data_IF_322824071758
#
_entry.id   IF_322824071758
#
_cell.length_a   1.000
_cell.length_b   1.000
_cell.length_c   1.000
_cell.angle_alpha   90.00
_cell.angle_beta   90.00
_cell.angle_gamma   90.00
#
_symmetry.space_group_name_H-M   'P 1'
#
loop_
_entity.id
_entity.type
_entity.pdbx_description
1 polymer ?
#
# COMPACT_ATOMS: atom_id res chain seq x y z
N UNK A 1 39.40 8.56 -18.71
CA UNK A 1 40.07 9.00 -17.29
C UNK A 1 38.98 9.61 -16.99
N UNK A 2 38.34 9.49 -15.39
CA UNK A 2 37.45 10.65 -14.57
C UNK A 2 38.49 12.24 -14.78
N UNK A 3 37.71 13.09 -14.70
CA UNK A 3 38.15 14.52 -15.08
C UNK A 3 38.82 14.64 -13.24
N UNK A 4 40.06 15.18 -12.86
CA UNK A 4 40.98 15.66 -12.30
C UNK A 4 39.97 15.98 -11.80
N UNK A 5 39.45 17.33 -11.82
CA UNK A 5 38.17 17.75 -10.93
C UNK A 5 37.39 16.80 -10.38
N UNK A 6 37.00 15.86 -10.59
CA UNK A 6 35.96 15.12 -10.24
C UNK A 6 36.67 14.24 -9.34
N UNK A 7 37.55 13.88 -9.16
CA UNK A 7 38.45 12.86 -8.65
C UNK A 7 38.86 13.62 -7.36
N UNK A 8 39.28 15.22 -7.77
CA UNK A 8 39.57 16.09 -6.35
C UNK A 8 38.58 16.17 -5.46
N UNK A 9 37.10 16.43 -5.94
CA UNK A 9 36.10 16.69 -5.24
C UNK A 9 35.26 15.47 -4.85
N UNK A 10 35.66 14.04 -5.40
CA UNK A 10 34.83 12.74 -4.70
C UNK A 10 36.28 12.72 -3.24
N UNK A 11 37.21 12.89 -3.29
CA UNK A 11 38.12 12.76 -1.97
C UNK A 11 37.88 13.98 -0.77
N UNK A 12 37.42 15.61 -1.50
CA UNK A 12 36.96 16.41 -0.75
C UNK A 12 35.83 16.21 -0.04
N UNK A 13 34.53 15.29 -0.87
CA UNK A 13 33.78 15.13 0.03
C UNK A 13 33.43 14.09 0.73
N UNK A 14 34.42 12.99 0.56
CA UNK A 14 34.96 11.93 1.40
C UNK A 14 35.70 12.58 2.61
N UNK A 15 35.80 13.60 2.70
CA UNK A 15 36.93 14.08 3.71
C UNK A 15 35.71 14.45 4.76
N UNK A 16 35.40 15.61 4.38
CA UNK A 16 34.78 15.94 5.25
C UNK A 16 33.74 15.45 6.58
N UNK A 17 32.67 14.44 6.18
CA UNK A 17 32.25 13.29 6.77
C UNK A 17 32.68 12.81 8.22
N UNK A 18 34.36 12.33 7.37
CA UNK A 18 35.13 11.72 8.42
C UNK A 18 35.38 12.76 9.74
N UNK A 19 35.64 14.20 9.81
CA UNK A 19 35.73 15.36 11.16
C UNK A 19 34.55 14.66 12.39
N UNK A 20 35.65 14.31 13.28
CA UNK A 20 34.79 14.17 14.94
C UNK A 20 33.25 14.85 14.86
N UNK A 21 33.63 16.21 14.31
CA UNK A 21 32.61 17.12 14.77
C UNK A 21 31.21 17.17 14.28
N UNK A 22 31.51 16.27 13.13
CA UNK A 22 30.39 15.95 12.30
C UNK A 22 29.26 15.48 12.79
N UNK A 23 27.96 15.49 12.98
CA UNK A 23 26.83 14.84 13.53
C UNK A 23 26.05 13.71 12.61
N UNK A 24 26.24 12.12 12.97
CA UNK A 24 25.37 11.56 12.31
C UNK A 24 24.08 12.39 12.14
N UNK A 25 23.50 13.10 13.06
CA UNK A 25 22.00 13.56 12.17
C UNK A 25 22.03 14.52 11.32
N UNK A 26 23.43 14.97 10.92
CA UNK A 26 23.00 15.92 10.43
C UNK A 26 23.83 15.72 8.61
N UNK A 27 22.96 15.69 7.22
CA UNK A 27 23.24 15.09 5.99
C UNK A 27 24.32 15.83 5.26
N UNK A 28 24.82 16.81 6.14
CA UNK A 28 25.88 17.48 5.33
C UNK A 28 26.53 17.94 6.48
N UNK A 29 27.56 18.30 6.26
CA UNK A 29 28.86 18.70 7.28
C UNK A 29 28.45 20.76 7.31
N UNK A 30 28.70 21.07 8.29
CA UNK A 30 28.65 22.63 8.31
C UNK A 30 29.71 23.08 8.17
N UNK A 31 28.95 24.84 7.68
CA UNK A 31 30.27 25.26 6.97
C UNK A 31 31.40 25.74 7.12
N UNK A 32 31.55 25.32 8.34
CA UNK A 32 32.73 25.85 9.75
C UNK A 32 33.51 24.31 9.04
N UNK A 33 33.15 23.15 9.59
CA UNK A 33 33.84 22.12 9.12
C UNK A 33 34.12 21.86 7.81
N UNK A 34 33.25 22.44 6.57
CA UNK A 34 34.01 22.32 5.09
C UNK A 34 34.83 23.57 4.76
N UNK A 35 34.91 24.26 5.61
CA UNK A 35 36.18 25.39 5.63
C UNK A 35 37.58 25.37 6.01
N UNK A 36 37.16 24.38 7.22
CA UNK A 36 38.15 23.84 8.09
C UNK A 36 39.14 22.85 7.60
N UNK A 37 38.31 21.67 6.82
CA UNK A 37 38.98 20.60 6.08
C UNK A 37 39.13 20.63 4.91
N UNK A 38 39.21 22.34 3.87
CA UNK A 38 39.38 22.16 2.66
C UNK A 38 40.46 22.45 2.23
N UNK A 39 40.63 21.71 0.90
CA UNK A 39 41.70 21.22 0.25
C UNK A 39 42.16 21.95 -1.00
N UNK A 40 42.95 22.44 -1.44
CA UNK A 40 43.49 23.07 -2.70
C UNK A 40 43.86 21.74 -3.34
N UNK A 41 43.90 21.45 -4.92
CA UNK A 41 44.17 21.13 -6.06
C UNK A 41 46.01 21.57 -6.37
N UNK A 42 46.88 21.35 -5.72
CA UNK A 42 48.12 21.89 -5.62
C UNK A 42 48.72 21.58 -7.29
N UNK A 43 48.20 20.40 -7.76
CA UNK A 43 49.02 19.61 -8.89
C UNK A 43 47.91 18.17 -9.17
N UNK A 44 47.99 18.29 -11.03
CA UNK A 44 47.16 17.74 -11.31
C UNK A 44 47.98 17.01 -12.70
N UNK A 45 47.93 15.77 -13.28
CA UNK A 45 48.55 15.11 -14.43
C UNK A 45 48.22 13.97 -14.73
N UNK A 46 48.43 13.49 -15.86
CA UNK A 46 48.02 12.14 -16.67
C UNK A 46 47.91 10.98 -15.66
N UNK A 47 49.05 11.48 -14.16
CA UNK A 47 49.12 9.98 -12.91
C UNK A 47 48.78 10.30 -11.99
N UNK A 48 47.85 11.34 -11.59
CA UNK A 48 47.29 11.58 -10.42
C UNK A 48 47.04 13.32 -9.92
N UNK A 49 46.52 13.03 -8.74
CA UNK A 49 46.26 14.42 -8.58
C UNK A 49 46.86 15.00 -7.09
N UNK A 50 47.31 15.80 -6.78
CA UNK A 50 47.98 16.08 -5.15
C UNK A 50 47.12 17.18 -4.96
N UNK A 51 46.52 17.25 -3.70
CA UNK A 51 45.43 17.79 -3.08
C UNK A 51 46.30 18.65 -1.17
N UNK A 52 46.47 20.05 -1.18
CA UNK A 52 47.14 20.11 0.03
C UNK A 52 45.72 20.45 0.70
N UNK A 53 46.33 20.76 1.73
CA UNK A 53 44.91 21.70 3.09
C UNK A 53 45.55 22.97 2.66
N UNK A 54 44.16 23.44 2.55
CA UNK A 54 44.08 25.09 2.54
C UNK A 54 44.48 25.91 3.71
N UNK A 55 43.94 25.13 4.87
CA UNK A 55 45.16 25.61 6.77
C UNK A 55 45.96 25.67 6.88
N UNK A 56 46.43 26.51 7.50
CA UNK A 56 47.76 26.70 7.91
C UNK A 56 47.57 25.92 9.19
N UNK A 57 48.99 25.15 9.56
CA UNK A 57 49.52 23.93 10.48
C UNK A 57 49.55 24.86 11.52
N UNK A 58 49.22 24.28 12.43
CA UNK A 58 49.67 24.71 13.79
C UNK A 58 51.57 24.30 14.39
N UNK A 59 51.58 25.18 15.86
CA UNK A 59 52.74 24.52 16.24
C UNK A 59 52.72 23.21 16.35
N UNK A 60 52.31 22.34 16.07
CA UNK A 60 52.59 20.94 16.01
C UNK A 60 52.19 20.41 14.39
N UNK A 61 52.73 21.20 13.11
CA UNK A 61 52.50 20.60 12.43
C UNK A 61 50.73 19.67 12.15
N UNK A 62 50.07 20.60 12.86
CA UNK A 62 48.62 19.68 12.22
C UNK A 62 47.69 20.81 11.99
N UNK A 63 46.95 20.94 10.97
CA UNK A 63 45.84 21.20 9.97
C UNK A 63 44.73 20.81 11.06
N UNK A 64 43.82 21.67 10.85
CA UNK A 64 42.59 21.01 11.37
C UNK A 64 41.72 19.87 10.68
N UNK A 65 42.25 19.68 9.34
CA UNK A 65 42.00 18.89 8.38
C UNK A 65 42.87 17.25 8.99
N UNK A 66 43.75 17.46 9.59
CA UNK A 66 44.91 17.12 10.19
C UNK A 66 43.70 14.72 10.69
N UNK A 67 43.36 15.27 11.11
CA UNK A 67 42.33 13.98 11.47
C UNK A 67 41.50 13.50 10.35
N UNK A 68 41.30 14.01 10.27
CA UNK A 68 39.71 13.49 8.65
C UNK A 68 40.76 12.80 8.07
N UNK A 69 41.75 13.16 7.61
CA UNK A 69 42.88 12.73 6.21
C UNK A 69 43.04 11.24 6.68
N UNK A 70 44.22 11.84 8.11
CA UNK A 70 43.90 10.38 8.91
C UNK A 70 43.41 9.02 8.29
N UNK A 71 41.80 9.27 9.09
CA UNK A 71 40.63 8.26 8.93
C UNK A 71 40.70 8.16 7.79
N UNK A 72 40.68 8.73 6.67
CA UNK A 72 40.40 8.45 5.21
C UNK A 72 41.61 7.96 4.80
N UNK A 73 42.68 7.87 4.92
CA UNK A 73 43.86 7.25 4.73
C UNK A 73 43.85 5.59 5.82
N UNK A 74 43.58 5.62 6.41
CA UNK A 74 43.28 4.51 7.58
C UNK A 74 42.10 3.74 6.95
N UNK A 75 40.85 4.31 6.37
CA UNK A 75 39.84 3.25 5.44
C UNK A 75 40.43 3.16 4.05
N UNK A 76 41.39 3.79 3.27
CA UNK A 76 41.98 3.17 2.30
C UNK A 76 43.06 1.90 3.02
N UNK A 77 43.53 2.11 4.03
CA UNK A 77 44.43 0.69 4.05
C UNK A 77 43.77 -0.40 4.40
N UNK A 78 42.21 -0.13 5.02
CA UNK A 78 41.48 -1.29 5.61
C UNK A 78 40.71 -1.54 4.49
N UNK A 79 40.80 -0.96 3.18
CA UNK A 79 40.51 -1.56 1.58
C UNK A 79 40.99 -2.66 1.21
N UNK A 80 41.98 -2.94 1.19
CA UNK A 80 43.10 -4.17 1.10
C UNK A 80 42.22 -5.50 1.71
N UNK A 81 41.04 -5.53 2.88
CA UNK A 81 40.79 -6.46 3.70
C UNK A 81 39.44 -5.74 3.88
N UNK A 82 38.57 -6.92 2.74
CA UNK A 82 37.09 -6.48 2.96
C UNK A 82 36.47 -6.60 4.59
N UNK A 83 37.07 -7.76 5.18
CA UNK A 83 36.48 -7.95 6.97
C UNK A 83 36.96 -6.92 7.27
N UNK A 84 38.38 -5.88 7.67
CA UNK A 84 38.61 -4.95 7.89
C UNK A 84 38.09 -3.68 7.74
N UNK A 85 37.89 -3.23 6.29
CA UNK A 85 36.56 -2.37 6.45
C UNK A 85 35.58 -2.66 6.47
N UNK A 86 34.77 -3.68 6.33
CA UNK A 86 33.22 -3.86 7.21
C UNK A 86 33.56 -3.25 8.83
N UNK A 87 34.24 -3.83 9.31
CA UNK A 87 35.11 -3.47 10.90
C UNK A 87 34.75 -2.11 11.45
N UNK A 88 35.61 -0.97 10.15
CA UNK A 88 35.93 0.28 10.40
C UNK A 88 34.98 1.43 9.90
N UNK A 89 33.97 0.51 8.42
CA UNK A 89 32.74 0.99 8.13
C UNK A 89 31.53 1.04 9.16
N UNK A 90 31.18 0.07 10.17
CA UNK A 90 30.43 0.31 11.04
C UNK A 90 30.54 1.29 12.93
N UNK A 91 32.00 1.62 12.73
CA UNK A 91 32.30 2.69 13.60
C UNK A 91 32.24 4.33 12.80
N UNK A 92 31.81 4.20 11.82
CA UNK A 92 31.44 5.68 11.48
C UNK A 92 29.38 5.68 10.79
N UNK A 93 29.42 7.29 10.81
CA UNK A 93 28.01 7.85 9.97
C UNK A 93 27.85 7.22 9.12
N UNK A 94 26.81 6.68 8.42
CA UNK A 94 26.24 6.80 7.15
C UNK A 94 27.10 7.22 5.54
N UNK A 95 26.65 8.77 6.68
CA UNK A 95 27.08 9.84 5.80
C UNK A 95 28.39 9.99 5.05
N UNK A 96 29.25 9.53 5.96
CA UNK A 96 30.85 9.10 5.91
C UNK A 96 30.85 7.75 4.79
N UNK A 97 30.36 7.11 5.60
CA UNK A 97 30.29 5.33 4.77
C UNK A 97 29.34 5.27 3.20
N UNK A 98 29.18 6.35 3.14
CA UNK A 98 28.01 6.74 1.71
C UNK A 98 29.21 7.41 0.86
N UNK A 99 29.79 8.51 1.69
CA UNK A 99 31.20 9.81 0.50
C UNK A 99 31.88 8.92 0.09
N UNK A 100 32.19 7.84 1.67
CA UNK A 100 33.49 6.84 1.41
C UNK A 100 33.20 5.96 -0.19
N UNK A 101 32.27 5.78 -0.28
CA UNK A 101 31.71 4.85 -1.09
C UNK A 101 31.97 5.51 -2.61
N UNK A 102 31.23 6.36 -2.94
CA UNK A 102 31.29 7.08 -3.72
C UNK A 102 32.72 7.33 -4.17
N UNK A 103 33.61 7.92 -3.20
CA UNK A 103 35.28 7.75 -3.64
C UNK A 103 35.76 6.62 -4.04
N UNK A 104 35.58 5.61 -3.47
CA UNK A 104 36.19 3.98 -4.03
C UNK A 104 35.47 3.81 -5.42
N UNK A 105 34.06 4.06 -6.09
CA UNK A 105 33.54 4.14 -7.24
C UNK A 105 33.88 4.99 -8.06
N UNK A 106 34.51 6.02 -7.96
CA UNK A 106 34.91 6.77 -8.96
C UNK A 106 36.38 6.16 -9.04
N UNK A 107 36.89 5.86 -7.92
CA UNK A 107 38.54 5.05 -8.41
C UNK A 107 38.51 3.98 -8.78
N UNK A 108 37.29 3.09 -8.78
CA UNK A 108 37.55 1.81 -9.00
C UNK A 108 37.36 2.13 -10.43
N UNK A 109 36.76 2.73 -11.72
CA UNK A 109 36.46 3.27 -12.81
C UNK A 109 37.75 3.51 -13.39
N UNK A 110 39.23 3.88 -12.79
CA UNK A 110 39.97 3.97 -13.06
C UNK A 110 41.00 2.48 -14.04
N UNK A 111 40.85 1.22 -13.18
CA UNK A 111 41.00 -0.16 -13.44
C UNK A 111 42.37 -0.14 -13.59
N UNK A 112 43.47 0.46 -12.50
CA UNK A 112 44.94 0.66 -12.20
C UNK A 112 45.04 0.62 -10.73
N UNK A 113 45.98 0.20 -10.68
CA UNK A 113 46.37 -0.11 -8.94
C UNK A 113 46.42 1.56 -8.60
N UNK A 114 46.11 2.47 -7.76
CA UNK A 114 46.05 3.26 -7.05
C UNK A 114 47.11 3.37 -6.02
N UNK A 115 47.94 4.40 -5.79
CA UNK A 115 48.39 4.53 -4.83
C UNK A 115 48.14 5.59 -4.13
N UNK A 116 47.75 5.84 -2.94
CA UNK A 116 47.07 6.97 -1.79
C UNK A 116 48.34 6.97 -1.06
N UNK A 117 48.74 8.42 -1.08
CA UNK A 117 50.49 9.17 -0.07
C UNK A 117 49.40 10.03 0.87
N UNK A 118 49.82 9.69 1.99
CA UNK A 118 49.40 11.09 3.45
C UNK A 118 51.17 11.41 3.63
N UNK A 119 50.78 12.74 3.43
CA UNK A 119 51.90 13.20 4.26
C UNK A 119 51.49 14.58 4.92
N UNK A 120 51.83 14.53 6.34
CA UNK A 120 51.21 15.64 7.61
C UNK A 120 52.81 16.58 7.71
N UNK A 121 52.35 17.43 8.19
CA UNK A 121 53.41 18.89 8.49
C UNK A 121 54.09 18.39 9.63
N UNK A 122 53.89 18.09 10.67
CA UNK A 122 54.10 17.19 11.75
C UNK A 122 55.00 15.88 11.68
N UNK A 123 54.85 15.64 10.37
CA UNK A 123 55.98 14.37 10.27
C UNK A 123 55.47 13.19 9.71
N UNK A 124 54.33 13.30 10.05
CA UNK A 124 53.20 11.55 9.76
C UNK A 124 53.55 11.24 8.39
N UNK A 125 53.95 10.50 7.88
CA UNK A 125 53.99 10.33 6.43
C UNK A 125 53.34 8.70 5.88
N UNK A 126 53.06 8.23 5.17
CA UNK A 126 52.11 6.78 5.04
C UNK A 126 52.09 6.58 3.25
N UNK A 127 51.74 5.40 2.87
CA UNK A 127 51.37 5.47 1.67
C UNK A 127 50.71 4.35 1.59
N UNK A 128 49.73 3.62 0.90
CA UNK A 128 49.11 2.23 0.69
C UNK A 128 48.34 2.17 -0.63
N UNK A 129 48.81 1.15 -1.31
CA UNK A 129 48.57 0.76 -2.83
C UNK A 129 47.09 -0.54 -3.06
N UNK A 130 46.27 0.59 -3.57
CA UNK A 130 45.00 -0.25 -3.65
C UNK A 130 45.08 -1.03 -5.27
N UNK A 131 44.83 -2.14 -4.87
CA UNK A 131 44.06 -3.18 -6.25
C UNK A 131 43.23 -2.63 -6.86
N UNK A 132 42.69 -2.77 -8.44
CA UNK A 132 41.09 -2.72 -9.22
C UNK A 132 39.88 -4.09 -8.47
N UNK A 133 41.02 -4.71 -7.82
CA UNK A 133 40.05 -6.26 -7.62
C UNK A 133 39.59 -5.67 -6.28
N UNK A 134 40.20 -4.99 -5.39
CA UNK A 134 39.77 -4.50 -3.83
C UNK A 134 39.05 -3.73 -3.76
N UNK A 135 39.15 -2.31 -4.73
CA UNK A 135 38.44 -1.27 -4.82
C UNK A 135 37.26 -1.72 -5.34
N UNK A 136 36.92 -2.72 -6.05
CA UNK A 136 35.76 -3.29 -7.35
C UNK A 136 34.59 -4.13 -5.76
N UNK A 137 35.56 -4.86 -4.63
CA UNK A 137 34.77 -5.49 -4.00
C UNK A 137 34.53 -4.23 -2.83
N UNK A 138 35.21 -3.45 -2.55
CA UNK A 138 34.89 -2.48 -1.37
C UNK A 138 33.63 -1.70 -2.30
N UNK A 139 33.52 -1.02 -3.25
CA UNK A 139 32.27 -0.28 -4.00
C UNK A 139 31.36 -1.18 -3.90
N UNK A 140 31.25 -2.69 -4.33
CA UNK A 140 30.10 -3.69 -4.24
C UNK A 140 29.22 -4.06 -2.98
N UNK A 141 30.45 -4.05 -1.79
CA UNK A 141 29.89 -3.81 -0.66
C UNK A 141 29.09 -2.92 -0.29
N UNK A 142 29.96 -1.70 -0.21
CA UNK A 142 29.29 0.42 0.18
C UNK A 142 27.42 -0.26 -0.43
N UNK A 143 28.03 -0.43 -1.91
CA UNK A 143 26.43 0.24 -2.41
C UNK A 143 26.01 -1.67 -2.50
N UNK A 144 26.01 -2.39 -1.60
CA UNK A 144 25.30 -3.66 -1.80
C UNK A 144 23.27 -2.97 -1.26
N UNK A 145 22.65 -3.30 -2.30
CA UNK A 145 21.42 -3.47 -1.56
C UNK A 145 20.78 -4.53 -1.30
N UNK A 146 19.76 -4.91 -0.38
CA UNK A 146 18.76 -6.06 -0.40
C UNK A 146 17.29 -5.27 -0.30
N UNK A 147 16.74 -5.92 -1.80
CA UNK A 147 15.08 -5.14 -1.69
C UNK A 147 13.82 -6.51 -1.57
N UNK A 148 13.48 -6.03 -0.54
CA UNK A 148 12.35 -7.14 -0.52
C UNK A 148 10.80 -6.78 -1.22
N UNK A 149 10.05 -6.82 -1.64
CA UNK A 149 8.86 -6.63 -1.86
C UNK A 149 7.56 -7.23 -1.47
N UNK A 150 6.56 -6.79 -1.10
CA UNK A 150 5.49 -7.62 -0.53
C UNK A 150 4.20 -6.43 -1.22
N UNK A 151 3.00 -7.31 -1.73
CA UNK A 151 2.18 -6.72 -2.09
C UNK A 151 1.30 -7.10 -0.95
N UNK A 152 0.49 -6.37 -1.01
CA UNK A 152 -0.62 -5.51 0.21
C UNK A 152 -1.70 -5.72 -0.43
N UNK A 153 -2.84 -6.70 -0.64
CA UNK A 153 -4.48 -5.83 -0.89
C UNK A 153 -4.78 -5.08 -0.16
N UNK A 154 -5.55 -3.76 0.07
CA UNK A 154 -6.10 -3.21 1.08
C UNK A 154 -7.04 -2.27 0.62
N UNK A 155 -8.23 -2.63 0.98
CA UNK A 155 -9.63 -1.73 0.74
C UNK A 155 -9.40 -0.65 1.97
N UNK A 156 -9.92 0.43 1.71
CA UNK A 156 -10.23 1.72 2.27
C UNK A 156 -10.61 3.09 1.58
N UNK A 157 -10.40 3.80 2.54
CA UNK A 157 -10.81 5.56 1.82
C UNK A 157 -9.43 6.34 0.99
N UNK A 158 -9.33 6.51 0.14
CA UNK A 158 -8.46 6.84 -1.00
C UNK A 158 -8.67 8.15 -0.79
N UNK A 159 -7.82 8.94 0.07
CA UNK A 159 -7.78 10.45 0.33
C UNK A 159 -6.95 11.23 -0.60
N UNK A 160 -6.22 10.89 -1.19
CA UNK A 160 -5.32 11.46 -2.58
C UNK A 160 -4.76 10.69 -3.23
N UNK A 161 -5.05 11.31 -4.39
CA UNK A 161 -4.79 10.93 -5.88
C UNK A 161 -4.13 11.83 -6.77
N UNK A 162 -2.55 11.84 -7.26
CA UNK A 162 -2.51 12.51 -8.15
C UNK A 162 -1.69 12.33 -9.30
N UNK A 163 -1.97 11.56 -10.02
CA UNK A 163 -1.09 11.12 -11.23
C UNK A 163 -0.23 11.45 -11.83
N UNK A 164 -0.20 12.88 -11.58
CA UNK A 164 1.01 13.49 -12.54
C UNK A 164 2.28 13.61 -11.41
N UNK A 165 1.69 13.88 -10.37
CA UNK A 165 2.78 13.83 -9.47
C UNK A 165 3.69 12.66 -8.62
N UNK A 166 2.37 11.38 -9.39
CA UNK A 166 2.93 10.52 -9.10
C UNK A 166 2.93 9.79 -7.69
N UNK A 167 2.05 10.08 -6.91
CA UNK A 167 1.71 10.24 -5.67
C UNK A 167 0.36 10.13 -5.47
N UNK A 168 0.02 9.11 -4.44
CA UNK A 168 -1.43 8.60 -3.73
C UNK A 168 -1.33 8.58 -2.13
N UNK A 169 -2.50 9.00 -1.53
CA UNK A 169 -2.76 8.51 -0.27
C UNK A 169 -3.87 7.93 -0.10
N UNK A 170 -3.89 6.94 0.63
CA UNK A 170 -5.12 5.37 0.81
C UNK A 170 -5.17 5.57 2.29
N UNK A 171 -6.12 5.67 3.60
CA UNK A 171 -6.36 5.19 4.87
C UNK A 171 -6.98 4.01 4.28
N UNK A 172 -6.69 2.80 5.49
CA UNK A 172 -6.99 1.52 4.86
C UNK A 172 -8.49 0.80 6.07
N UNK A 173 -9.22 0.35 5.92
CA UNK A 173 -9.82 -0.35 7.32
C UNK A 173 -9.11 -0.89 7.99
N UNK A 174 -8.28 -1.46 7.93
CA UNK A 174 -7.13 -1.41 8.89
C UNK A 174 -6.78 -0.76 10.02
N UNK A 175 -6.83 0.81 9.80
CA UNK A 175 -6.61 2.07 10.01
C UNK A 175 -5.49 2.57 10.18
N UNK A 176 -4.76 1.68 9.15
CA UNK A 176 -2.84 2.04 8.42
C UNK A 176 -3.09 3.29 7.71
N UNK A 177 -2.09 4.02 7.44
CA UNK A 177 -2.25 5.14 6.31
C UNK A 177 -1.16 4.47 5.25
N UNK A 178 -1.93 4.42 4.00
CA UNK A 178 -0.66 4.37 3.04
C UNK A 178 -0.40 4.86 2.21
N UNK A 179 1.29 5.88 1.89
CA UNK A 179 1.15 7.04 0.97
C UNK A 179 2.48 6.34 0.34
N UNK A 180 2.47 7.00 -0.88
CA UNK A 180 3.67 6.82 -1.90
C UNK A 180 3.61 7.00 -3.61
N UNK A 181 4.54 5.83 -4.03
CA UNK A 181 4.35 6.09 -5.96
C UNK A 181 3.16 5.54 -5.92
N UNK A 182 3.26 5.79 -7.70
CA UNK A 182 2.49 4.67 -8.67
C UNK A 182 3.44 4.29 -10.00
N UNK A 183 2.66 3.07 -10.07
CA UNK A 183 3.73 2.37 -11.28
C UNK A 183 3.07 3.01 -12.75
N UNK A 184 4.23 3.22 -13.45
CA UNK A 184 3.65 3.41 -15.04
C UNK A 184 2.49 3.77 -15.71
N UNK A 185 1.41 2.38 -15.49
CA UNK A 185 0.77 1.45 -16.26
C UNK A 185 -0.58 2.40 -15.54
N UNK A 186 -0.40 2.22 -14.22
CA UNK A 186 -1.65 3.50 -13.63
C UNK A 186 -1.56 4.54 -13.86
N UNK A 187 -0.54 5.21 -14.02
CA UNK A 187 -0.43 6.80 -14.57
C UNK A 187 -0.68 6.95 -16.27
N UNK A 188 -0.76 6.18 -17.08
CA UNK A 188 -1.06 6.29 -17.92
C UNK A 188 -2.68 5.62 -18.23
N UNK A 189 -3.42 4.68 -16.99
CA UNK A 189 -4.63 4.74 -17.43
C UNK A 189 -5.23 6.27 -16.84
N UNK A 190 -4.71 6.50 -15.74
CA UNK A 190 -5.97 7.52 -15.31
C UNK A 190 -5.66 9.02 -15.57
N UNK A 191 -3.52 9.17 -16.66
CA UNK A 191 -3.59 10.46 -17.17
C UNK A 191 -5.02 10.52 -18.47
N UNK A 192 -5.18 9.79 -19.04
CA UNK A 192 -5.70 9.96 -20.41
C UNK A 192 -6.88 9.52 -20.09
N UNK A 193 -7.69 9.26 -19.32
CA UNK A 193 -9.55 9.55 -19.25
C UNK A 193 -9.61 10.28 -17.94
N UNK A 194 -8.66 10.74 -17.18
CA UNK A 194 -8.96 11.87 -15.97
C UNK A 194 -10.33 12.13 -15.39
N UNK A 195 -11.02 10.78 -15.03
CA UNK A 195 -12.40 12.02 -14.52
C UNK A 195 -11.85 12.31 -13.27
N UNK A 196 -12.52 13.66 -12.75
CA UNK A 196 -12.54 14.11 -11.84
C UNK A 196 -12.79 13.24 -10.65
N UNK A 197 -11.67 12.65 -9.86
CA UNK A 197 -11.88 11.10 -8.97
C UNK A 197 -12.02 12.04 -7.71
N UNK A 198 -13.48 12.34 -7.35
CA UNK A 198 -14.07 12.72 -6.07
C UNK A 198 -13.55 12.83 -4.91
N UNK A 199 -12.59 12.75 -4.29
CA UNK A 199 -12.13 12.33 -2.85
C UNK A 199 -13.27 12.83 -1.74
N UNK A 200 -12.87 12.10 -0.28
CA UNK A 200 -12.74 11.01 -0.28
C UNK A 200 -13.41 9.72 -0.71
N UNK A 201 -13.35 8.64 -1.26
CA UNK A 201 -13.76 7.68 -2.03
C UNK A 201 -13.04 5.88 -1.36
N UNK A 202 -14.25 5.16 -1.23
CA UNK A 202 -13.97 3.65 -1.05
C UNK A 202 -13.59 3.04 -2.57
N UNK A 203 -11.97 2.65 -1.90
CA UNK A 203 -11.44 1.99 -3.10
C UNK A 203 -11.17 0.54 -2.70
N UNK A 204 -10.49 -0.30 -3.34
CA UNK A 204 -9.50 -1.06 -3.14
C UNK A 204 -7.89 -1.13 -3.86
N UNK A 205 -7.20 -1.39 -3.31
CA UNK A 205 -6.11 -1.26 -4.16
C UNK A 205 -4.92 -2.34 -3.71
N UNK A 206 -4.07 -2.71 -4.89
CA UNK A 206 -2.98 -3.58 -4.66
C UNK A 206 -1.72 -2.66 -4.33
N UNK A 207 -0.96 -3.06 -3.08
CA UNK A 207 -0.21 -1.76 -3.20
C UNK A 207 1.82 -2.97 -2.73
N UNK A 208 2.05 -2.28 -3.65
CA UNK A 208 3.32 -3.00 -3.76
C UNK A 208 4.07 -2.40 -2.35
N UNK A 209 4.67 -2.96 -1.43
CA UNK A 209 5.50 -2.69 -0.35
C UNK A 209 6.94 -2.87 -0.85
N UNK A 210 8.16 -1.94 -0.58
CA UNK A 210 9.21 -2.11 -1.09
C UNK A 210 10.16 -1.79 -0.24
N UNK A 211 10.91 -2.91 1.01
CA UNK A 211 11.67 -2.36 1.73
C UNK A 211 13.10 -2.39 1.20
N UNK A 212 13.48 -1.80 1.17
CA UNK A 212 15.49 -1.29 0.47
C UNK A 212 16.09 -1.46 2.20
N UNK A 213 17.13 -2.19 2.14
CA UNK A 213 17.90 -2.83 2.89
C UNK A 213 19.33 -2.34 2.75
N UNK A 214 20.73 -1.55 3.03
CA UNK A 214 21.87 -1.43 3.13
C UNK A 214 22.21 -1.95 4.08
N UNK A 215 23.31 -3.16 3.87
CA UNK A 215 23.77 -3.40 4.78
C UNK A 215 25.18 -2.98 5.45
N UNK A 216 26.07 -1.91 4.85
CA UNK A 216 27.06 -1.04 4.87
C UNK A 216 26.68 0.06 5.98
N UNK A 217 25.71 0.31 5.84
CA UNK A 217 24.84 1.44 7.12
C UNK A 217 23.95 1.37 7.95
N UNK A 218 23.33 -0.05 7.87
CA UNK A 218 22.41 -0.70 8.77
C UNK A 218 20.69 0.49 8.49
N UNK A 219 21.11 0.93 7.18
CA UNK A 219 19.48 1.48 6.83
C UNK A 219 18.88 0.70 6.42
N UNK A 220 17.27 0.78 6.90
CA UNK A 220 15.94 0.42 6.31
C UNK A 220 15.55 1.64 5.80
N UNK A 221 14.74 1.39 4.23
CA UNK A 221 13.52 2.31 4.04
C UNK A 221 12.61 1.64 3.00
N UNK A 222 11.07 1.69 3.44
CA UNK A 222 10.04 1.39 3.03
C UNK A 222 9.39 2.56 2.26
N UNK A 223 9.00 2.27 0.63
CA UNK A 223 8.42 2.85 -0.10
C UNK A 223 7.27 2.34 -0.47
N UNK A 224 5.75 2.69 -0.33
CA UNK A 224 4.61 1.78 -1.20
C UNK A 224 4.35 2.84 -2.33
N UNK A 225 4.67 1.68 -3.35
CA UNK A 225 3.45 1.76 -4.91
C UNK A 225 2.47 1.46 -5.24
N UNK A 226 1.62 1.86 -5.46
CA UNK A 226 0.44 2.20 -5.93
C UNK A 226 0.41 0.87 -7.14
N UNK A 227 0.10 -0.56 -7.25
CA UNK A 227 -0.10 -1.02 -8.72
C UNK A 227 -1.42 -1.39 -9.17
N UNK A 228 -2.49 -1.14 -8.50
CA UNK A 228 -3.71 -1.44 -8.87
C UNK A 228 -4.97 -0.72 -7.75
N UNK A 229 -5.69 -0.06 -8.59
CA UNK A 229 -6.42 1.03 -7.95
C UNK A 229 -7.92 0.29 -8.62
N UNK A 230 -9.03 0.37 -7.83
CA UNK A 230 -9.98 -0.04 -8.38
C UNK A 230 -10.99 1.24 -6.99
N UNK A 231 -12.02 1.97 -7.81
CA UNK A 231 -12.51 2.87 -7.39
C UNK A 231 -13.47 2.96 -7.31
N UNK A 232 -14.09 1.40 -7.29
CA UNK A 232 -16.01 1.27 -7.43
C UNK A 232 -15.65 -0.32 -6.69
N UNK A 233 -15.16 -0.73 -5.77
CA UNK A 233 -15.20 -2.15 -5.40
C UNK A 233 -16.38 -3.01 -4.83
N UNK A 234 -18.26 -1.76 -5.00
CA UNK A 234 -18.76 -2.27 -4.73
C UNK A 234 -19.20 -2.26 -2.57
N UNK A 235 -20.35 -2.66 -2.16
CA UNK A 235 -20.33 -3.10 -0.78
C UNK A 235 -19.45 -3.97 -0.34
N UNK A 236 -18.78 -4.42 0.75
CA UNK A 236 -18.34 -4.70 1.64
C UNK A 236 -18.75 -5.94 1.46
N UNK A 237 -17.84 -7.36 1.18
CA UNK A 237 -18.80 -9.15 1.36
C UNK A 237 -19.66 -9.28 2.74
N UNK A 238 -18.62 -8.40 3.72
CA UNK A 238 -18.99 -8.50 4.85
C UNK A 238 -20.10 -8.20 5.72
N UNK A 239 -20.61 -6.60 5.08
CA UNK A 239 -21.66 -6.14 4.86
C UNK A 239 -23.25 -6.73 4.40
N UNK A 240 -22.66 -6.91 2.82
CA UNK A 240 -23.48 -7.45 1.94
C UNK A 240 -24.29 -9.06 2.69
N UNK A 241 -23.49 -9.65 2.92
CA UNK A 241 -24.10 -11.12 3.06
C UNK A 241 -24.79 -10.95 4.25
N UNK A 242 -25.00 -10.48 6.03
CA UNK A 242 -25.62 -10.20 6.49
C UNK A 242 -26.91 -9.63 5.73
N UNK A 243 -27.11 -8.16 5.14
CA UNK A 243 -27.95 -7.84 4.31
C UNK A 243 -28.74 -8.39 3.78
N UNK A 244 -28.37 -9.56 2.82
CA UNK A 244 -28.68 -10.33 2.32
C UNK A 244 -29.66 -11.41 2.95
N UNK A 245 -28.94 -12.15 3.77
CA UNK A 245 -29.62 -13.28 4.66
C UNK A 245 -30.65 -12.08 5.35
N UNK A 246 -30.48 -11.57 5.84
CA UNK A 246 -31.62 -10.59 6.64
C UNK A 246 -33.11 -10.78 5.18
N UNK A 247 -32.63 -10.26 4.44
CA UNK A 247 -33.30 -9.97 3.20
C UNK A 247 -34.22 -11.47 2.88
N UNK A 248 -33.53 -12.65 2.40
CA UNK A 248 -34.01 -13.53 2.06
C UNK A 248 -34.98 -14.77 3.89
N UNK A 249 -34.47 -14.19 4.78
CA UNK A 249 -34.69 -14.52 6.51
C UNK A 249 -36.30 -13.83 5.76
N UNK A 250 -36.45 -12.77 5.83
CA UNK A 250 -37.87 -11.82 5.98
C UNK A 250 -38.68 -11.99 4.80
N UNK A 251 -37.88 -12.69 3.64
CA UNK A 251 -38.95 -13.19 2.65
C UNK A 251 -39.33 -14.25 2.48
N UNK A 252 -38.66 -15.16 3.23
CA UNK A 252 -39.29 -16.57 3.44
C UNK A 252 -40.19 -16.53 4.52
N UNK A 253 -40.06 -15.78 5.49
CA UNK A 253 -41.15 -15.79 6.65
C UNK A 253 -42.52 -15.01 6.11
N UNK A 254 -42.52 -14.39 5.45
CA UNK A 254 -43.54 -13.47 4.79
C UNK A 254 -44.05 -14.35 3.92
N UNK A 255 -43.61 -15.86 3.21
CA UNK A 255 -44.46 -17.12 2.83
C UNK A 255 -44.90 -17.76 3.68
N UNK A 256 -44.43 -17.66 4.29
CA UNK A 256 -44.83 -18.75 6.07
C UNK A 256 -45.42 -18.28 7.04
N UNK A 257 -45.95 -16.81 7.12
CA UNK A 257 -47.26 -16.68 7.94
C UNK A 257 -48.56 -16.96 8.04
N UNK A 258 -49.49 -17.04 8.68
CA UNK A 258 -50.45 -17.85 9.01
C UNK A 258 -52.01 -17.49 8.69
N UNK A 259 -51.43 -16.06 8.82
CA UNK A 259 -52.69 -14.89 9.11
C UNK A 259 -53.33 -14.30 8.28
N UNK A 260 -54.57 -14.41 7.96
CA UNK A 260 -55.90 -13.18 7.23
C UNK A 260 -55.62 -12.02 7.69
N UNK A 261 -54.69 -11.01 6.66
CA UNK A 261 -55.05 -10.08 7.41
C UNK A 261 -56.24 -9.23 6.24
N UNK A 262 -57.46 -9.16 6.88
CA UNK A 262 -58.26 -8.39 6.40
C UNK A 262 -57.61 -7.29 5.92
N UNK A 263 -58.35 -6.75 4.50
CA UNK A 263 -57.92 -6.05 3.42
C UNK A 263 -57.37 -4.31 3.80
N UNK A 264 -56.25 -4.08 3.44
CA UNK A 264 -55.57 -2.81 2.65
C UNK A 264 -55.10 -2.95 1.54
N UNK A 265 -55.99 -2.92 0.23
CA UNK A 265 -55.37 -2.60 -1.00
C UNK A 265 -54.26 -3.47 -1.93
N UNK A 266 -54.92 -4.55 -1.97
CA UNK A 266 -53.91 -5.85 -2.79
C UNK A 266 -53.46 -4.81 -3.77
N UNK A 267 -52.41 -5.25 -3.68
CA UNK A 267 -50.99 -5.13 -4.18
C UNK A 267 -51.26 -5.08 -6.17
N UNK A 268 -51.76 -4.09 -6.76
CA UNK A 268 -52.15 -4.26 -8.00
C UNK A 268 -51.03 -4.61 -8.90
N UNK A 269 -51.42 -5.37 -10.17
CA UNK A 269 -50.48 -5.81 -11.39
C UNK A 269 -49.26 -4.55 -11.85
N UNK A 270 -49.92 -3.50 -11.75
CA UNK A 270 -49.21 -2.39 -11.96
C UNK A 270 -48.22 -1.95 -11.15
N UNK A 271 -48.30 -2.25 -9.75
CA UNK A 271 -47.32 -2.27 -8.97
C UNK A 271 -46.35 -3.29 -9.04
N UNK A 272 -46.62 -4.10 -9.24
CA UNK A 272 -45.31 -5.56 -9.65
C UNK A 272 -44.59 -4.92 -11.04
N UNK A 273 -45.57 -4.53 -11.94
CA UNK A 273 -44.91 -4.18 -13.11
C UNK A 273 -43.81 -3.02 -12.85
N UNK A 274 -44.16 -1.94 -12.09
CA UNK A 274 -43.46 -0.81 -11.76
C UNK A 274 -42.20 -1.05 -11.65
N UNK A 275 -42.54 -2.67 -10.61
CA UNK A 275 -41.28 -2.87 -9.80
C UNK A 275 -40.19 -3.77 -10.39
N UNK A 276 -40.85 -4.54 -11.43
CA UNK A 276 -40.23 -5.26 -12.49
C UNK A 276 -39.43 -4.12 -13.47
N UNK A 277 -40.21 -3.27 -14.22
CA UNK A 277 -39.81 -2.27 -14.88
C UNK A 277 -38.07 -1.37 -14.30
N UNK A 278 -38.73 -1.52 -13.18
CA UNK A 278 -37.45 -0.93 -12.45
C UNK A 278 -36.20 -2.17 -12.23
N UNK A 279 -36.46 -2.97 -11.95
CA UNK A 279 -35.72 -3.87 -11.76
C UNK A 279 -34.93 -4.56 -13.26
N UNK A 280 -35.84 -4.58 -14.26
CA UNK A 280 -35.52 -4.93 -15.24
C UNK A 280 -34.41 -3.84 -16.13
N UNK A 281 -34.61 -2.06 -15.58
CA UNK A 281 -33.77 -1.03 -15.47
C UNK A 281 -32.44 -1.30 -15.29
N UNK A 282 -32.60 -1.68 -13.99
CA UNK A 282 -31.09 -1.55 -13.25
C UNK A 282 -30.87 -3.14 -13.87
N UNK A 283 -31.32 -4.52 -14.10
CA UNK A 283 -30.42 -5.29 -14.92
C UNK A 283 -30.15 -5.09 -16.30
N UNK A 284 -31.15 -4.24 -16.93
CA UNK A 284 -30.50 -3.83 -18.79
C UNK A 284 -28.97 -3.35 -18.94
N UNK A 285 -28.04 -3.55 -17.81
CA UNK A 285 -27.11 -3.47 -18.43
C UNK A 285 -26.35 -4.18 -19.81
N UNK A 286 -26.30 -3.71 -20.84
CA UNK A 286 -25.52 -4.76 -21.64
C UNK A 286 -24.46 -5.43 -21.55
N UNK A 287 -24.89 -7.00 -21.86
CA UNK A 287 -24.26 -8.06 -21.92
C UNK A 287 -22.93 -8.19 -22.16
N UNK A 288 -21.83 -7.26 -22.38
CA UNK A 288 -21.09 -7.28 -23.56
C UNK A 288 -19.48 -6.71 -22.90
N UNK A 289 -19.44 -5.75 -21.89
CA UNK A 289 -18.39 -5.59 -21.01
C UNK A 289 -18.85 -5.24 -19.67
N UNK A 290 -18.10 -5.72 -18.51
CA UNK A 290 -18.33 -5.50 -17.10
C UNK A 290 -17.90 -4.68 -16.48
N UNK A 291 -18.86 -3.33 -16.45
CA UNK A 291 -18.74 -2.28 -16.31
C UNK A 291 -20.50 -2.11 -15.63
N UNK A 292 -20.07 -2.04 -14.45
CA UNK A 292 -21.71 -1.57 -14.04
C UNK A 292 -21.95 -0.08 -14.44
N UNK A 293 -23.30 -0.05 -14.54
CA UNK A 293 -23.84 1.89 -14.51
C UNK A 293 -23.84 2.11 -13.34
N UNK A 294 -23.19 3.00 -13.40
CA UNK A 294 -23.28 3.86 -11.85
C UNK A 294 -25.34 4.49 -11.63
N UNK A 295 -25.58 4.03 -11.05
CA UNK A 295 -26.77 4.46 -10.37
C UNK A 295 -27.32 6.12 -10.48
N UNK A 296 -28.07 6.35 -11.49
CA UNK A 296 -28.28 7.96 -11.58
C UNK A 296 -29.19 8.28 -10.39
N UNK A 297 -29.33 9.57 -9.68
CA UNK A 297 -29.93 9.86 -8.63
C UNK A 297 -31.56 9.78 -8.55
N UNK A 298 -31.68 9.90 -10.46
CA UNK A 298 -33.52 9.63 -10.50
C UNK A 298 -33.95 8.14 -10.24
N UNK A 299 -32.93 7.32 -10.70
CA UNK A 299 -32.87 5.34 -10.54
C UNK A 299 -33.11 5.43 -8.90
N UNK A 300 -32.39 6.00 -7.87
CA UNK A 300 -32.89 5.95 -6.39
C UNK A 300 -34.16 6.69 -5.43
N UNK A 301 -34.13 8.33 -6.78
CA UNK A 301 -35.54 8.35 -6.32
C UNK A 301 -36.71 7.92 -6.56
N UNK A 302 -36.96 7.40 -7.40
CA UNK A 302 -38.14 6.01 -7.93
C UNK A 302 -38.07 4.94 -6.93
N UNK A 303 -36.89 4.50 -6.50
CA UNK A 303 -36.98 3.34 -5.69
C UNK A 303 -37.30 3.66 -4.13
N UNK A 304 -37.34 5.36 -3.94
CA UNK A 304 -37.52 6.10 -2.84
C UNK A 304 -39.26 6.14 -2.70
N UNK A 305 -39.81 6.62 -3.80
CA UNK A 305 -40.79 6.98 -4.28
C UNK A 305 -41.65 5.58 -4.31
N UNK A 306 -41.48 4.25 -5.08
CA UNK A 306 -41.95 2.90 -4.52
C UNK A 306 -41.90 2.39 -3.06
N UNK A 307 -40.73 2.55 -2.70
CA UNK A 307 -40.31 2.13 -0.91
C UNK A 307 -41.38 3.19 -0.03
N UNK A 308 -42.33 4.04 -0.55
CA UNK A 308 -42.57 5.69 0.53
C UNK A 308 -43.45 4.33 1.22
N UNK A 309 -44.13 4.65 2.52
CA UNK A 309 -44.98 4.57 3.55
C UNK A 309 -46.71 4.32 2.95
N UNK A 310 -46.88 5.33 1.71
CA UNK A 310 -47.80 5.95 1.24
C UNK A 310 -48.37 4.65 0.09
N UNK A 311 -47.39 3.36 -0.13
CA UNK A 311 -47.64 2.85 -1.50
C UNK A 311 -47.78 1.33 -0.80
N UNK A 312 -48.65 0.38 -1.73
CA UNK A 312 -48.94 -0.79 -0.58
C UNK A 312 -47.31 -1.60 -0.54
N UNK A 313 -46.57 -1.60 -1.27
CA UNK A 313 -45.26 -2.01 -2.00
C UNK A 313 -44.68 -2.18 -0.43
N UNK A 314 -44.36 -0.74 0.25
CA UNK A 314 -43.86 -0.33 1.43
C UNK A 314 -44.17 -1.10 2.62
N UNK A 315 -45.88 -0.97 2.40
CA UNK A 315 -45.94 -0.78 3.61
C UNK A 315 -46.15 -2.90 3.83
N UNK A 316 -45.98 -3.50 2.90
CA UNK A 316 -45.58 -4.85 3.17
C UNK A 316 -43.78 -5.20 3.36
N UNK A 317 -43.34 -4.09 2.96
CA UNK A 317 -41.85 -3.74 3.22
C UNK A 317 -41.48 -3.73 5.35
N UNK A 318 -42.71 -2.91 5.54
CA UNK A 318 -43.09 -1.99 6.98
C UNK A 318 -43.95 -3.29 8.19
N UNK A 319 -44.82 -3.92 7.49
CA UNK A 319 -45.47 -4.92 8.68
C UNK A 319 -44.84 -6.56 8.59
N UNK A 320 -43.88 -6.70 9.60
CA UNK A 320 -44.07 -6.21 10.95
C UNK A 320 -42.40 -6.63 11.47
N UNK A 321 -41.82 -5.22 12.21
CA UNK A 321 -40.85 -5.04 13.07
C UNK A 321 -41.22 -5.02 15.05
N UNK A 322 -42.84 -5.71 14.89
CA UNK A 322 -42.73 -5.13 16.29
C UNK A 322 -43.62 -6.22 16.59
N UNK A 323 -43.40 -7.33 17.51
CA UNK A 323 -43.34 -7.93 17.99
C UNK A 323 -42.35 -7.95 19.87
N UNK A 324 -42.22 -7.74 20.36
CA UNK A 324 -41.79 -7.45 21.77
C UNK A 324 -41.97 -8.31 22.32
N UNK A 325 -40.42 -9.20 23.02
CA UNK A 325 -40.13 -9.78 23.55
C UNK A 325 -41.20 -10.24 24.79
N UNK A 326 -41.74 -11.61 25.20
CA UNK A 326 -42.16 -12.20 26.46
C UNK A 326 -41.92 -13.78 25.95
N UNK A 327 -40.92 -14.19 26.28
CA UNK A 327 -40.41 -15.66 27.37
C UNK A 327 -41.24 -15.80 28.68
N UNK A 328 -41.89 -17.33 28.78
CA UNK A 328 -42.56 -17.84 29.52
C UNK A 328 -43.67 -17.62 29.88
N UNK A 329 -44.62 -18.99 29.52
CA UNK A 329 -45.24 -19.84 30.32
C UNK A 329 -46.01 -21.32 30.30
N UNK A 330 -45.84 -22.48 30.81
CA UNK A 330 -46.12 -23.68 30.48
C UNK A 330 -47.26 -23.49 29.73
N UNK A 331 -47.58 -24.40 28.83
CA UNK A 331 -48.58 -25.29 28.94
C UNK A 331 -48.39 -27.33 28.13
N UNK A 332 -48.74 -28.33 29.47
CA UNK A 332 -48.26 -29.32 29.11
C UNK A 332 -49.26 -30.24 27.93
N UNK A 333 -48.74 -30.99 27.41
CA UNK A 333 -49.41 -31.89 26.65
C UNK A 333 -49.71 -32.34 25.48
N UNK A 334 -49.37 -32.69 24.52
CA UNK A 334 -49.49 -33.82 23.32
C UNK A 334 -48.31 -34.11 22.28
N UNK A 335 -48.16 -35.20 22.73
CA UNK A 335 -47.05 -35.82 21.94
C UNK A 335 -47.64 -36.10 20.81
N UNK A 336 -47.75 -35.41 19.83
CA UNK A 336 -48.00 -35.40 18.25
C UNK A 336 -47.41 -36.04 17.48
N UNK A 337 -48.11 -37.88 17.60
CA UNK A 337 -47.90 -39.16 17.11
C UNK A 337 -47.55 -38.91 15.47
N UNK A 338 -46.63 -39.65 15.27
CA UNK A 338 -45.75 -40.14 13.68
C UNK A 338 -46.94 -39.71 12.36
N UNK A 339 -47.79 -40.06 12.48
CA UNK A 339 -48.81 -39.25 11.78
C UNK A 339 -49.25 -38.07 11.39
N UNK A 340 -49.06 -37.22 12.67
CA UNK A 340 -49.29 -35.87 12.77
C UNK A 340 -48.15 -35.06 12.17
N UNK A 341 -46.67 -35.45 12.68
CA UNK A 341 -45.80 -34.72 12.23
C UNK A 341 -45.44 -35.09 10.52
N UNK A 342 -45.96 -36.58 10.08
CA UNK A 342 -46.14 -36.87 8.99
C UNK A 342 -47.21 -35.49 8.11
N UNK A 343 -48.15 -35.85 8.59
CA UNK A 343 -49.70 -34.60 8.32
C UNK A 343 -49.37 -33.52 8.09
N UNK A 344 -48.25 -32.89 8.95
CA UNK A 344 -47.71 -31.16 8.95
C UNK A 344 -46.72 -31.17 7.90
N UNK A 345 -45.93 -31.98 8.11
CA UNK A 345 -44.94 -31.98 6.79
C UNK A 345 -45.81 -32.05 5.56
N UNK A 346 -46.80 -33.04 5.12
CA UNK A 346 -47.13 -32.99 4.00
C UNK A 346 -48.22 -31.73 3.53
N UNK A 347 -48.94 -31.25 4.43
CA UNK A 347 -49.93 -29.65 4.63
C UNK A 347 -48.58 -28.96 4.36
N UNK A 348 -47.68 -28.46 4.89
CA UNK A 348 -46.29 -27.77 4.45
C UNK A 348 -45.89 -27.78 3.42
N UNK A 349 -45.72 -29.36 2.51
CA UNK A 349 -45.39 -29.56 1.00
C UNK A 349 -46.77 -29.16 0.02
N UNK A 350 -47.46 -29.32 0.87
CA UNK A 350 -48.76 -28.93 -0.11
C UNK A 350 -48.54 -27.13 -0.41
N UNK A 351 -48.59 -26.95 1.01
CA UNK A 351 -48.52 -25.62 1.08
C UNK A 351 -47.39 -24.51 0.52
N UNK A 352 -46.22 -24.76 0.09
CA UNK A 352 -45.34 -24.73 -0.46
C UNK A 352 -45.50 -24.69 -2.28
N UNK A 353 -46.41 -25.70 -2.67
CA UNK A 353 -46.90 -25.88 -3.73
C UNK A 353 -47.23 -24.83 -4.25
N UNK A 354 -48.85 -24.85 -3.37
CA UNK A 354 -49.96 -23.67 -3.56
C UNK A 354 -49.11 -21.86 -3.50
N UNK A 355 -48.23 -21.89 -2.75
CA UNK A 355 -47.61 -20.41 -2.38
C UNK A 355 -46.60 -20.57 -3.31
N UNK A 356 -45.75 -21.25 -4.18
CA UNK A 356 -44.96 -21.68 -5.56
C UNK A 356 -45.98 -20.96 -6.67
N UNK A 357 -47.30 -21.49 -6.69
CA UNK A 357 -48.25 -21.10 -7.27
C UNK A 357 -48.69 -19.78 -7.66
N UNK A 358 -48.95 -19.38 -6.54
CA UNK A 358 -49.96 -17.71 -6.21
C UNK A 358 -48.63 -16.93 -5.88
N UNK A 359 -47.94 -17.30 -5.69
CA UNK A 359 -46.67 -16.06 -5.68
C UNK A 359 -45.04 -16.58 -6.69
N UNK A 360 -45.05 -17.29 -7.60
CA UNK A 360 -44.47 -18.14 -8.34
C UNK A 360 -42.84 -16.61 -8.03
N UNK A 361 -42.93 -15.46 -8.56
CA UNK A 361 -42.08 -14.58 -8.50
C UNK A 361 -41.22 -14.35 -7.42
N UNK A 362 -41.70 -14.14 -6.61
CA UNK A 362 -41.20 -14.40 -4.52
C UNK A 362 -40.51 -15.09 -4.48
N UNK A 363 -41.04 -16.82 -4.87
CA UNK A 363 -40.66 -17.94 -4.90
C UNK A 363 -39.07 -18.20 -5.95
N UNK A 364 -39.21 -17.89 -7.03
CA UNK A 364 -37.99 -17.70 -7.48
C UNK A 364 -36.97 -16.47 -7.54
N UNK A 365 -37.77 -15.11 -6.77
CA UNK A 365 -36.88 -14.77 -5.56
C UNK A 365 -35.88 -14.93 -4.30
N UNK A 366 -36.74 -15.43 -3.76
CA UNK A 366 -36.20 -16.25 -2.88
C UNK A 366 -35.24 -17.00 -3.28
N UNK A 367 -35.11 -17.94 -3.86
CA UNK A 367 -34.17 -19.15 -4.50
C UNK A 367 -33.08 -18.29 -5.66
N UNK A 368 -33.27 -17.53 -5.85
CA UNK A 368 -32.22 -16.64 -6.68
C UNK A 368 -31.28 -15.94 -5.48
N UNK A 369 -32.07 -14.86 -4.40
CA UNK A 369 -31.34 -14.81 -3.17
C UNK A 369 -30.73 -15.66 -2.71
N UNK A 370 -30.75 -16.41 -2.69
CA UNK A 370 -30.20 -18.13 -1.56
C UNK A 370 -29.00 -18.28 -2.76
N UNK A 371 -29.05 -18.23 -3.82
CA UNK A 371 -27.86 -18.63 -5.11
C UNK A 371 -26.68 -17.47 -4.91
N UNK A 372 -27.06 -16.48 -4.75
CA UNK A 372 -26.54 -15.61 -4.67
C UNK A 372 -25.92 -15.43 -3.36
N UNK A 373 -26.59 -15.93 -2.13
CA UNK A 373 -25.90 -15.96 -0.73
C UNK A 373 -24.77 -17.09 -0.83
N UNK A 374 -25.33 -18.40 -1.30
CA UNK A 374 -24.54 -19.46 -1.34
C UNK A 374 -23.23 -18.89 -2.46
N UNK A 375 -23.43 -18.52 -3.36
CA UNK A 375 -22.08 -18.32 -4.01
C UNK A 375 -21.01 -17.30 -3.03
N UNK A 376 -21.53 -16.45 -3.05
CA UNK A 376 -20.83 -15.43 -1.62
C UNK A 376 -20.23 -16.11 -0.66
N UNK A 377 -20.58 -17.57 -0.17
CA UNK A 377 -20.13 -18.47 0.85
C UNK A 377 -18.69 -19.18 0.02
N UNK A 378 -19.48 -20.17 -0.96
CA UNK A 378 -18.64 -21.02 -1.65
C UNK A 378 -17.05 -20.38 -1.95
N UNK A 379 -17.30 -19.03 -2.39
CA UNK A 379 -15.65 -18.41 -2.97
C UNK A 379 -15.02 -17.85 -1.52
N UNK A 380 -15.00 -18.70 -0.39
CA UNK A 380 -14.32 -18.32 0.77
C UNK A 380 -12.83 -19.17 0.46
N UNK A 381 -11.59 -18.75 0.24
CA UNK A 381 -10.48 -19.22 0.51
C UNK A 381 -10.21 -19.93 1.51
#
# INVERSE_FOLDING_TARGET
MPDSLELAEAVRSAIYPLDSRCSAAGGKASAAIRRDNAFDLIGSGDDGIRLASSAVADLFGMTPASQAVQRLFALAQDTRDIVGLRSALRALPASAVLAYGKLVSTLSKLRAPIVVELATPAGLAGETELRPEQLNAAAAYIEETRVDSVYLKVRGSLQGFHPAKKLFRLEGDDGLSYEGGMTAELRKRFAKEAPRIALPLIAEALIERRTTYRPSIEAESTVDVLAELDTDPGENREELLPKLQRLHDRLNAALDSEDGIEQSAPVSAADYEALAELADRLLASNPHKGARRAIEPADLSDMHALLADSRPIARLALSDGLVLAEDDYDADSYDAGQAARAAKRKAIAERQKLAAAAYADSVKLAGRLLRIIDSLLDDAP
#
